data_IF_420601991220
#
_entry.id   IF_420601991220
#
_cell.length_a   1.000
_cell.length_b   1.000
_cell.length_c   1.000
_cell.angle_alpha   90.00
_cell.angle_beta   90.00
_cell.angle_gamma   90.00
#
_symmetry.space_group_name_H-M   'P 1'
#
loop_
_entity.id
_entity.type
_entity.pdbx_description
1 polymer ?
#
# COMPACT_ATOMS: atom_id res chain seq x y z
N UNK A 1 -13.77 20.98 -33.63
CA UNK A 1 -13.31 20.54 -32.73
C UNK A 1 -12.24 19.21 -33.04
N UNK A 2 -11.50 18.66 -32.30
CA UNK A 2 -10.17 18.48 -32.68
C UNK A 2 -10.86 16.79 -33.05
N UNK A 3 -10.53 16.12 -34.28
CA UNK A 3 -10.74 14.87 -34.36
C UNK A 3 -10.79 13.87 -33.14
N UNK A 4 -11.54 12.87 -32.84
CA UNK A 4 -11.50 11.96 -32.36
C UNK A 4 -10.66 10.80 -32.44
N UNK A 5 -9.84 10.94 -31.14
CA UNK A 5 -8.78 9.87 -31.89
C UNK A 5 -9.21 8.50 -31.29
N UNK A 6 -9.35 7.71 -32.19
CA UNK A 6 -9.83 6.36 -31.70
C UNK A 6 -9.09 5.52 -31.10
N UNK A 7 -9.70 5.53 -29.88
CA UNK A 7 -8.56 4.75 -29.06
C UNK A 7 -8.47 3.11 -29.05
N UNK A 8 -7.50 2.15 -28.75
CA UNK A 8 -8.09 1.13 -29.46
C UNK A 8 -8.24 0.23 -28.32
N UNK A 9 -8.28 0.74 -27.30
CA UNK A 9 -9.13 0.22 -25.94
C UNK A 9 -10.50 0.71 -25.51
N UNK A 10 -11.19 1.57 -26.34
CA UNK A 10 -13.00 1.64 -25.76
C UNK A 10 -13.65 0.91 -25.31
N UNK A 11 -13.48 -0.25 -25.69
CA UNK A 11 -13.98 -1.79 -25.89
C UNK A 11 -13.78 -2.59 -24.46
N UNK A 12 -12.60 -2.31 -24.17
CA UNK A 12 -12.25 -3.47 -23.50
C UNK A 12 -12.76 -2.96 -21.50
N UNK A 13 -12.98 -2.03 -21.70
CA UNK A 13 -13.13 -0.78 -20.07
C UNK A 13 -14.46 -0.19 -19.94
N UNK A 14 -14.64 0.52 -19.29
CA UNK A 14 -15.80 1.07 -18.52
C UNK A 14 -16.46 1.55 -20.23
N UNK A 15 -17.25 1.42 -20.30
CA UNK A 15 -18.39 1.41 -21.52
C UNK A 15 -19.04 3.18 -21.13
N UNK A 16 -18.57 4.39 -22.05
CA UNK A 16 -18.96 5.84 -21.41
C UNK A 16 -20.20 6.00 -21.26
N UNK A 17 -21.39 5.30 -21.70
CA UNK A 17 -22.70 5.09 -21.09
C UNK A 17 -22.21 4.78 -19.56
N UNK A 18 -22.13 3.44 -19.23
CA UNK A 18 -22.08 2.95 -17.73
C UNK A 18 -21.48 3.60 -17.14
N UNK A 19 -20.25 4.37 -17.00
CA UNK A 19 -19.77 5.70 -16.42
C UNK A 19 -20.81 6.43 -16.06
N UNK A 20 -21.24 7.60 -17.44
CA UNK A 20 -22.53 8.48 -16.82
C UNK A 20 -23.78 8.26 -15.95
N UNK A 21 -23.84 7.26 -16.44
CA UNK A 21 -25.34 6.92 -14.93
C UNK A 21 -24.64 6.26 -13.66
N UNK A 22 -23.49 5.79 -13.94
CA UNK A 22 -22.78 5.94 -12.13
C UNK A 22 -22.43 7.28 -11.71
N UNK A 23 -22.10 8.18 -12.63
CA UNK A 23 -21.44 9.07 -12.27
C UNK A 23 -22.76 10.13 -11.59
N UNK A 24 -24.24 10.04 -12.27
CA UNK A 24 -25.08 10.81 -12.15
C UNK A 24 -25.73 10.16 -10.95
N UNK A 25 -25.87 8.90 -10.84
CA UNK A 25 -26.81 8.28 -9.35
C UNK A 25 -25.63 8.51 -8.22
N UNK A 26 -24.34 8.78 -8.09
CA UNK A 26 -23.37 8.86 -7.26
C UNK A 26 -23.51 11.05 -6.64
N UNK A 27 -23.96 11.77 -7.56
CA UNK A 27 -24.88 12.85 -7.67
C UNK A 27 -26.03 12.87 -6.93
N UNK A 28 -27.21 12.18 -7.36
CA UNK A 28 -28.21 12.32 -6.95
C UNK A 28 -28.47 11.94 -5.64
N UNK A 29 -27.59 10.42 -4.98
CA UNK A 29 -28.34 10.77 -3.63
C UNK A 29 -26.81 9.88 -3.00
N UNK A 30 -25.98 10.77 -2.32
CA UNK A 30 -24.62 10.35 -1.91
C UNK A 30 -24.83 8.85 -0.95
N UNK A 31 -26.10 9.29 0.08
CA UNK A 31 -25.79 8.17 1.17
C UNK A 31 -26.13 6.56 0.33
N UNK A 32 -27.12 6.73 -0.55
CA UNK A 32 -27.54 5.36 -1.35
C UNK A 32 -26.48 4.86 -2.41
N UNK A 33 -26.03 5.64 -2.80
CA UNK A 33 -24.81 5.32 -3.51
C UNK A 33 -23.34 4.48 -2.92
N UNK A 34 -23.00 5.24 -1.56
CA UNK A 34 -22.07 4.71 -0.78
C UNK A 34 -22.11 3.49 -0.32
N UNK A 35 -23.40 3.33 0.51
CA UNK A 35 -24.11 2.14 0.58
C UNK A 35 -24.03 1.01 -0.14
N UNK A 36 -24.69 1.24 -0.96
CA UNK A 36 -24.53 0.40 -2.48
C UNK A 36 -22.96 -0.26 -2.54
N UNK A 37 -21.87 1.17 -2.21
CA UNK A 37 -20.41 0.51 -3.18
C UNK A 37 -20.10 -0.24 -1.67
N UNK A 38 -20.46 0.07 -0.21
CA UNK A 38 -19.95 -0.15 0.78
C UNK A 38 -20.11 -1.78 1.01
N UNK A 39 -21.43 -2.17 0.40
CA UNK A 39 -21.80 -3.62 0.61
C UNK A 39 -20.77 -4.81 -0.63
N UNK A 40 -20.20 -4.05 -1.16
CA UNK A 40 -19.32 -4.85 -1.94
C UNK A 40 -17.76 -5.56 -1.23
N UNK A 41 -17.99 -4.55 0.14
CA UNK A 41 -17.00 -5.34 1.06
C UNK A 41 -17.71 -6.20 2.14
N UNK A 42 -16.92 -7.39 2.42
CA UNK A 42 -17.75 -8.10 4.13
C UNK A 42 -17.58 -7.04 5.21
N UNK A 43 -18.37 -6.91 5.95
CA UNK A 43 -18.55 -6.47 7.18
C UNK A 43 -18.95 -7.47 8.36
N UNK A 44 -18.92 -7.29 9.93
CA UNK A 44 -19.16 -8.10 10.67
C UNK A 44 -19.74 -7.58 10.91
N UNK A 45 -20.81 -6.27 11.30
CA UNK A 45 -21.93 -5.42 11.44
C UNK A 45 -22.32 -4.75 10.16
N UNK A 46 -23.07 -4.62 9.73
CA UNK A 46 -23.35 -3.26 8.82
C UNK A 46 -24.14 -2.09 9.86
N UNK A 47 -23.83 -1.10 9.03
CA UNK A 47 -24.27 0.31 9.92
C UNK A 47 -25.29 0.59 10.13
N UNK A 48 -25.51 1.06 11.13
CA UNK A 48 -26.88 1.63 11.26
C UNK A 48 -27.37 3.21 10.76
N UNK A 49 -26.19 3.53 10.34
CA UNK A 49 -26.59 5.16 9.20
C UNK A 49 -25.12 5.00 8.62
N UNK A 50 -25.52 6.06 7.43
CA UNK A 50 -24.01 5.79 6.02
C UNK A 50 -23.41 6.86 6.39
N UNK A 51 -24.48 8.10 6.84
CA UNK A 51 -23.82 8.95 6.99
C UNK A 51 -23.66 10.44 7.99
N UNK A 52 -23.30 10.81 9.09
CA UNK A 52 -23.59 11.63 9.86
C UNK A 52 -22.86 12.91 9.35
N UNK A 53 -23.41 13.93 9.24
CA UNK A 53 -22.69 14.43 8.39
C UNK A 53 -22.98 16.19 9.84
N UNK A 54 -22.47 16.71 10.21
CA UNK A 54 -21.80 17.72 11.22
C UNK A 54 -21.41 18.79 11.04
N UNK A 55 -21.10 19.49 9.66
CA UNK A 55 -20.09 20.71 9.25
C UNK A 55 -19.01 20.88 10.31
N UNK A 56 -17.54 21.09 10.48
CA UNK A 56 -16.61 20.44 9.12
C UNK A 56 -17.24 18.61 9.58
N UNK A 57 -17.03 17.95 10.41
CA UNK A 57 -17.19 16.85 10.67
C UNK A 57 -18.12 15.50 9.88
N UNK A 58 -17.76 14.70 9.31
CA UNK A 58 -18.57 13.26 8.83
C UNK A 58 -17.89 11.98 9.16
N UNK A 59 -19.36 11.26 9.62
CA UNK A 59 -19.15 9.96 10.19
C UNK A 59 -19.15 9.08 8.85
N UNK A 60 -18.94 8.01 8.54
CA UNK A 60 -19.42 7.34 7.57
C UNK A 60 -19.70 5.91 8.05
N UNK A 61 -20.21 5.47 7.62
CA UNK A 61 -20.94 4.02 8.00
C UNK A 61 -21.05 3.96 9.36
N UNK A 62 -21.50 4.67 10.14
CA UNK A 62 -22.05 4.85 11.80
C UNK A 62 -22.62 3.44 12.27
N UNK A 63 -21.80 2.50 13.59
CA UNK A 63 -22.43 1.60 14.15
C UNK A 63 -21.70 0.31 13.29
N UNK A 64 -21.45 0.57 12.15
CA UNK A 64 -20.69 -0.82 11.32
C UNK A 64 -19.22 -1.55 12.02
N UNK A 65 -19.35 -2.65 11.78
CA UNK A 65 -18.11 -3.39 12.20
C UNK A 65 -16.95 -4.17 11.12
N UNK A 66 -16.14 -3.73 10.72
CA UNK A 66 -15.23 -4.53 9.67
C UNK A 66 -13.55 -4.39 10.41
N UNK A 67 -12.73 -5.08 9.51
CA UNK A 67 -11.36 -5.12 9.88
C UNK A 67 -10.87 -4.95 8.53
N UNK A 68 -9.77 -4.18 8.06
CA UNK A 68 -9.19 -4.34 7.34
C UNK A 68 -8.33 -5.43 6.38
N UNK A 69 -7.72 -6.18 7.78
CA UNK A 69 -7.27 -6.90 7.63
C UNK A 69 -7.24 -8.05 6.77
N UNK A 70 -9.08 -8.30 7.60
CA UNK A 70 -9.85 -9.31 7.35
C UNK A 70 -10.24 -9.70 5.74
N UNK A 71 -10.82 -8.16 5.20
CA UNK A 71 -11.15 -7.32 3.49
C UNK A 71 -10.12 -8.55 3.27
N UNK A 72 -8.59 -7.85 3.28
CA UNK A 72 -7.53 -7.78 2.70
C UNK A 72 -6.83 -9.46 2.79
N UNK A 73 -7.39 -10.42 3.35
CA UNK A 73 -6.53 -11.40 3.86
C UNK A 73 -7.64 -12.48 3.88
N UNK A 74 -8.69 -12.89 5.14
CA UNK A 74 -9.24 -13.50 5.83
C UNK A 74 -10.32 -13.95 4.16
N UNK A 75 -11.03 -13.06 4.02
CA UNK A 75 -12.25 -13.38 2.70
C UNK A 75 -11.83 -14.01 2.09
N UNK A 76 -10.19 -14.50 1.23
CA UNK A 76 -10.17 -14.93 0.15
C UNK A 76 -9.70 -16.67 0.84
N UNK A 77 -9.43 -16.97 1.90
CA UNK A 77 -9.41 -18.02 2.02
C UNK A 77 -10.52 -18.93 2.09
N UNK A 78 -11.94 -17.94 1.73
CA UNK A 78 -13.29 -18.99 1.48
C UNK A 78 -13.19 -19.31 0.16
N UNK A 79 -12.23 -19.25 -0.40
CA UNK A 79 -12.62 -19.67 -1.86
C UNK A 79 -11.25 -20.30 -2.77
N UNK A 80 -10.82 -20.25 -4.35
CA UNK A 80 -9.83 -20.74 -5.05
C UNK A 80 -8.43 -20.03 -4.67
N UNK A 81 -9.34 -18.58 -4.40
CA UNK A 81 -7.92 -17.46 -3.89
C UNK A 81 -7.13 -17.73 -3.10
N UNK A 82 -7.23 -18.89 -1.99
CA UNK A 82 -6.13 -19.39 -1.27
C UNK A 82 -4.85 -19.48 -1.24
N UNK A 83 -5.16 -20.23 -2.74
CA UNK A 83 -3.84 -21.15 -3.65
C UNK A 83 -3.12 -19.77 -4.12
N UNK A 84 -4.15 -18.74 -4.92
CA UNK A 84 -3.33 -18.13 -5.79
C UNK A 84 -2.24 -16.88 -4.99
N UNK A 85 -1.40 -16.41 -5.75
CA UNK A 85 0.01 -15.36 -4.97
C UNK A 85 -0.87 -14.33 -4.65
N UNK A 86 -0.37 -13.71 -3.34
CA UNK A 86 -1.24 -12.98 -2.83
C UNK A 86 0.22 -12.08 -3.03
N UNK A 87 1.34 -11.91 -2.59
CA UNK A 87 2.44 -11.28 -2.92
C UNK A 87 3.59 -11.48 -3.74
N UNK A 88 4.30 -10.98 -4.55
CA UNK A 88 5.74 -11.20 -5.19
C UNK A 88 6.74 -10.09 -4.79
N UNK A 89 7.47 -10.72 -4.02
CA UNK A 89 8.76 -9.58 -3.54
C UNK A 89 9.89 -10.20 -4.17
N UNK A 90 10.61 -8.96 -4.90
CA UNK A 90 12.06 -8.75 -5.43
C UNK A 90 13.04 -8.10 -4.52
N UNK A 91 14.10 -8.61 -4.17
CA UNK A 91 14.74 -7.68 -3.56
C UNK A 91 16.31 -7.27 -4.95
N UNK A 92 17.14 -6.05 -3.66
CA UNK A 92 18.04 -5.48 -4.67
C UNK A 92 19.01 -6.62 -5.17
N UNK A 93 19.24 -7.76 -4.40
CA UNK A 93 20.34 -8.69 -4.40
C UNK A 93 19.82 -9.51 -5.20
N UNK A 94 18.82 -9.44 -5.68
CA UNK A 94 18.15 -10.67 -6.54
C UNK A 94 17.51 -11.98 -5.92
N UNK A 95 17.54 -11.54 -4.81
CA UNK A 95 16.82 -12.36 -4.39
C UNK A 95 15.38 -12.55 -4.18
N UNK A 96 14.10 -13.30 -4.04
CA UNK A 96 12.87 -13.02 -3.98
C UNK A 96 12.07 -14.44 -3.13
N UNK A 97 10.44 -13.99 -2.98
CA UNK A 97 9.91 -14.40 -2.35
C UNK A 97 8.70 -14.24 -2.89
N UNK A 98 7.88 -15.70 -2.65
CA UNK A 98 6.51 -15.93 -3.33
C UNK A 98 5.73 -15.95 -2.02
N UNK A 99 4.09 -15.35 -1.95
CA UNK A 99 3.39 -15.67 -0.88
C UNK A 99 1.96 -15.86 -1.70
N UNK A 100 1.59 -17.04 -1.34
CA UNK A 100 0.10 -17.46 -1.56
C UNK A 100 -1.01 -16.47 -0.66
N UNK A 101 -2.18 -16.66 -0.97
CA UNK A 101 -2.98 -15.90 0.23
C UNK A 101 -2.70 -16.64 1.63
N UNK A 102 -2.79 -17.99 1.37
CA UNK A 102 -2.74 -18.89 2.98
C UNK A 102 -1.76 -18.66 3.56
N UNK A 103 0.02 -18.61 2.56
CA UNK A 103 0.66 -18.07 3.47
C UNK A 103 0.64 -16.96 3.86
N UNK A 104 0.64 -15.36 3.40
CA UNK A 104 0.32 -14.48 3.84
C UNK A 104 -1.24 -14.46 5.14
N UNK A 105 -2.23 -15.48 5.28
CA UNK A 105 -2.74 -15.42 6.21
C UNK A 105 -2.18 -15.48 7.30
N UNK A 106 -1.59 -16.86 7.22
CA UNK A 106 -0.51 -18.09 8.15
C UNK A 106 0.62 -16.80 8.89
N UNK A 107 0.89 -15.76 8.13
CA UNK A 107 2.41 -14.95 8.26
C UNK A 107 1.23 -13.69 9.23
N UNK A 108 0.39 -12.79 8.54
CA UNK A 108 0.24 -12.11 9.46
C UNK A 108 -0.85 -12.60 10.86
N UNK A 109 -1.35 -13.96 10.55
CA UNK A 109 -1.71 -14.18 12.30
C UNK A 109 -0.80 -14.34 12.64
N UNK A 110 0.62 -15.25 12.72
CA UNK A 110 1.47 -15.03 13.20
C UNK A 110 2.14 -13.99 14.10
N UNK A 111 2.37 -12.89 13.23
CA UNK A 111 3.11 -11.43 13.46
C UNK A 111 1.75 -10.74 14.54
N UNK A 112 0.69 -11.14 14.25
CA UNK A 112 -0.45 -10.36 15.28
C UNK A 112 -0.68 -10.98 16.69
N UNK A 113 -0.31 -12.01 16.54
CA UNK A 113 0.33 -13.25 17.80
C UNK A 113 1.23 -12.63 18.63
N UNK A 114 2.64 -12.28 17.93
CA UNK A 114 3.77 -12.02 18.26
C UNK A 114 3.71 -10.33 19.59
N UNK A 115 2.68 -9.42 18.08
CA UNK A 115 2.07 -8.34 18.42
C UNK A 115 1.39 -8.47 20.03
N UNK A 116 0.68 -9.50 20.13
CA UNK A 116 0.01 -9.60 21.30
C UNK A 116 0.11 -9.66 22.22
N UNK A 117 1.30 -10.61 22.72
CA UNK A 117 2.54 -11.35 23.15
C UNK A 117 3.14 -10.58 23.77
N UNK A 118 3.61 -9.36 23.13
CA UNK A 118 4.00 -8.00 23.97
C UNK A 118 2.88 -7.17 24.24
N UNK A 119 1.92 -7.45 24.57
CA UNK A 119 1.36 -6.54 25.27
C UNK A 119 0.35 -5.04 24.08
N UNK A 120 0.31 -5.40 23.26
CA UNK A 120 -0.38 -4.29 22.24
C UNK A 120 -1.88 -5.54 21.76
N UNK A 121 -2.41 -4.12 21.96
CA UNK A 121 -3.75 -3.86 22.27
C UNK A 121 -4.31 -3.15 21.27
N UNK A 122 -6.03 -2.86 21.03
CA UNK A 122 -6.81 -2.36 20.46
C UNK A 122 -6.12 -0.86 20.84
N UNK A 123 -6.06 0.32 19.64
CA UNK A 123 -5.70 1.45 20.13
C UNK A 123 -3.81 1.82 20.10
N UNK A 124 -3.42 0.52 20.56
CA UNK A 124 -1.72 1.02 21.12
C UNK A 124 -1.25 1.07 19.18
N UNK A 125 -0.23 1.89 19.31
CA UNK A 125 0.47 2.61 18.66
C UNK A 125 1.58 1.56 17.92
N UNK A 126 1.83 1.04 17.21
CA UNK A 126 3.04 0.57 16.42
C UNK A 126 3.81 1.36 15.33
N UNK A 127 4.84 1.70 15.52
CA UNK A 127 5.81 2.34 14.31
C UNK A 127 6.70 1.11 13.41
N UNK A 128 6.54 1.26 12.40
CA UNK A 128 7.38 0.23 11.13
C UNK A 128 8.14 1.23 10.40
N UNK A 129 9.55 1.22 10.55
CA UNK A 129 10.66 1.55 10.45
C UNK A 129 11.57 -0.12 9.29
N UNK A 130 10.96 -0.21 8.21
CA UNK A 130 11.81 -1.11 7.55
C UNK A 130 11.90 -0.48 6.10
N UNK A 131 12.34 -1.68 5.46
CA UNK A 131 12.47 -1.40 3.95
C UNK A 131 11.68 -2.04 3.29
N UNK A 132 11.66 -2.17 1.84
CA UNK A 132 10.82 -2.96 1.43
C UNK A 132 10.46 -4.21 1.37
N UNK A 133 10.07 -4.63 2.20
CA UNK A 133 10.25 -6.21 2.35
C UNK A 133 9.12 -6.74 2.40
N UNK A 134 8.85 -8.06 2.52
CA UNK A 134 7.64 -8.88 2.92
C UNK A 134 7.30 -8.92 3.90
N UNK A 135 7.92 -8.52 5.03
CA UNK A 135 7.67 -8.20 6.79
C UNK A 135 6.67 -6.94 6.65
N UNK A 136 6.76 -5.60 5.78
CA UNK A 136 6.15 -4.77 6.41
C UNK A 136 4.69 -4.14 5.96
N UNK A 137 4.51 -4.94 4.51
CA UNK A 137 2.43 -5.24 4.80
C UNK A 137 2.44 -6.12 5.22
N UNK A 138 3.05 -7.38 6.01
CA UNK A 138 2.57 -8.30 6.52
C UNK A 138 1.92 -7.49 8.17
N UNK A 139 3.39 -6.97 8.76
CA UNK A 139 3.37 -6.40 10.07
C UNK A 139 1.87 -4.93 9.39
N UNK A 140 1.60 -4.09 8.74
CA UNK A 140 0.37 -3.44 8.62
C UNK A 140 -0.78 -4.31 8.51
N UNK A 141 -0.97 -5.66 8.11
CA UNK A 141 -2.11 -6.06 8.38
C UNK A 141 -2.25 -6.82 9.78
N UNK A 142 -0.87 -6.97 10.19
CA UNK A 142 -1.24 -7.43 11.63
C UNK A 142 -1.65 -6.67 12.70
N UNK A 143 -1.32 -5.34 12.45
CA UNK A 143 -1.73 -4.43 13.12
C UNK A 143 -3.25 -3.95 13.05
N UNK A 144 -3.58 -3.95 11.83
CA UNK A 144 -5.25 -3.59 11.38
C UNK A 144 -6.12 -4.86 11.97
N UNK A 145 -5.47 -6.08 11.92
CA UNK A 145 -6.07 -7.45 12.66
C UNK A 145 -6.43 -7.16 13.89
N UNK A 146 -5.75 -6.76 14.85
CA UNK A 146 -5.92 -6.37 16.24
C UNK A 146 -6.32 -5.05 16.43
N UNK A 147 -6.35 -4.56 15.88
CA UNK A 147 -6.69 -2.93 16.03
C UNK A 147 -6.03 -1.99 16.43
N UNK A 148 -4.75 -2.52 16.35
CA UNK A 148 -3.18 -1.21 16.67
C UNK A 148 -3.27 -0.68 15.48
N UNK A 149 -3.49 0.97 15.64
CA UNK A 149 -2.91 2.05 14.65
C UNK A 149 -1.90 1.79 13.99
N UNK A 150 -1.61 1.44 13.11
CA UNK A 150 0.29 1.97 12.87
C UNK A 150 0.60 2.97 11.84
N UNK A 151 1.66 3.19 12.12
CA UNK A 151 2.67 4.22 11.59
C UNK A 151 3.64 4.15 10.43
N UNK A 152 3.81 4.01 9.22
CA UNK A 152 4.86 3.65 8.47
C UNK A 152 6.09 4.70 8.44
N UNK A 153 7.02 4.64 8.24
CA UNK A 153 7.96 5.79 8.39
C UNK A 153 9.06 4.88 7.53
N UNK A 154 9.33 6.20 6.30
CA UNK A 154 10.12 6.24 5.41
C UNK A 154 11.18 5.68 5.84
N UNK A 155 12.20 4.59 5.44
CA UNK A 155 13.32 4.03 6.32
C UNK A 155 14.53 5.38 5.59
N UNK A 156 14.53 5.56 4.79
CA UNK A 156 15.55 6.46 4.47
C UNK A 156 15.74 7.93 5.30
N UNK A 157 14.61 8.38 6.49
CA UNK A 157 14.41 9.64 6.77
C UNK A 157 15.76 9.25 7.90
N UNK A 158 15.97 10.51 8.97
CA UNK A 158 17.06 10.92 9.56
C UNK A 158 16.51 10.39 10.64
N UNK A 159 17.48 10.22 12.05
CA UNK A 159 17.31 9.71 13.39
C UNK A 159 16.11 10.85 13.94
N UNK A 160 16.55 11.86 14.02
CA UNK A 160 15.66 12.93 14.41
C UNK A 160 14.20 12.79 13.78
N UNK A 161 14.31 12.83 12.36
CA UNK A 161 12.38 12.40 11.72
C UNK A 161 11.75 11.37 12.28
N UNK A 162 12.64 10.17 12.48
CA UNK A 162 11.71 9.06 12.93
C UNK A 162 11.44 9.33 14.71
N UNK A 163 12.50 9.95 15.21
CA UNK A 163 11.81 10.02 17.26
C UNK A 163 11.14 11.14 16.84
N UNK A 164 11.08 11.96 16.19
CA UNK A 164 9.99 12.94 16.10
C UNK A 164 8.62 12.26 15.98
N UNK A 165 8.36 11.44 14.98
CA UNK A 165 7.18 10.33 14.52
C UNK A 165 6.71 9.72 15.52
N UNK A 166 7.53 8.86 15.89
CA UNK A 166 7.57 7.74 17.13
C UNK A 166 6.88 8.52 18.52
N UNK A 167 7.67 9.28 18.67
CA UNK A 167 7.00 10.37 20.22
C UNK A 167 5.58 10.74 19.86
N UNK A 168 5.36 11.55 19.09
CA UNK A 168 4.14 12.07 18.40
C UNK A 168 2.94 11.29 18.30
N UNK A 169 3.39 9.97 17.62
CA UNK A 169 1.93 8.81 17.78
C UNK A 169 2.05 8.09 19.39
N UNK A 170 3.35 8.28 20.09
CA UNK A 170 3.38 7.51 21.13
C UNK A 170 3.64 6.34 20.73
N UNK A 171 4.21 5.49 20.02
CA UNK A 171 4.62 4.58 19.69
C UNK A 171 4.82 3.27 20.58
N UNK A 172 3.98 2.68 21.15
CA UNK A 172 4.46 1.64 22.11
C UNK A 172 5.73 0.58 20.99
N UNK A 173 5.45 -0.12 20.14
CA UNK A 173 6.48 -0.84 19.42
C UNK A 173 7.10 -0.05 18.80
N UNK A 174 8.64 -0.39 18.48
CA UNK A 174 9.35 -0.28 17.02
C UNK A 174 9.44 -1.35 16.22
N UNK A 175 8.98 -1.73 15.03
CA UNK A 175 9.28 -2.49 13.96
C UNK A 175 10.53 -2.02 13.33
N UNK A 176 11.93 -2.75 13.32
CA UNK A 176 12.38 -2.45 12.23
C UNK A 176 13.73 -3.59 11.60
N UNK A 177 14.32 -3.14 10.74
CA UNK A 177 15.20 -4.34 10.23
C UNK A 177 17.16 -3.86 10.74
N UNK A 178 18.07 -5.38 10.72
CA UNK A 178 19.35 -4.90 10.74
C UNK A 178 19.92 -3.78 9.40
N UNK A 179 19.19 -4.14 8.92
CA UNK A 179 19.60 -3.06 7.58
C UNK A 179 19.05 -3.50 6.46
N UNK A 180 18.90 -2.97 5.43
CA UNK A 180 18.48 -2.69 4.42
C UNK A 180 19.43 -2.59 2.70
N UNK A 181 18.60 -2.68 1.87
CA UNK A 181 19.27 -2.90 0.29
C UNK A 181 19.02 -1.54 -0.30
N UNK A 182 20.27 -0.80 -0.54
CA UNK A 182 20.37 0.65 -1.82
C UNK A 182 21.15 0.44 -2.11
N UNK A 183 21.28 0.36 -3.78
CA UNK A 183 22.31 0.40 -5.11
C UNK A 183 23.69 -0.12 -3.92
N UNK A 184 23.87 -1.33 -4.77
CA UNK A 184 24.78 -2.72 -3.60
C UNK A 184 25.01 -1.90 -2.02
N UNK A 185 24.77 -0.62 -1.33
CA UNK A 185 24.97 -0.51 -0.02
C UNK A 185 23.92 -1.28 1.29
N UNK A 186 24.68 -1.61 2.52
CA UNK A 186 23.50 -1.74 3.47
C UNK A 186 23.49 -0.54 4.34
N UNK A 187 21.93 -0.15 4.37
CA UNK A 187 21.30 0.79 4.97
C UNK A 187 21.17 0.47 6.54
N UNK A 188 22.04 0.95 7.70
CA UNK A 188 21.99 1.15 8.85
C UNK A 188 20.47 0.84 9.56
N UNK A 189 19.50 0.34 9.46
CA UNK A 189 18.11 0.70 10.32
C UNK A 189 18.25 0.47 11.63
N UNK A 190 18.63 -0.31 12.47
CA UNK A 190 18.57 -0.72 13.59
C UNK A 190 19.99 0.41 14.43
N UNK A 191 20.90 0.51 13.86
CA UNK A 191 21.38 1.67 14.34
C UNK A 191 20.98 3.13 13.91
N UNK A 192 20.20 3.28 13.05
CA UNK A 192 19.31 4.71 13.04
C UNK A 192 18.35 4.42 14.56
N UNK A 193 17.86 3.06 14.43
CA UNK A 193 16.74 3.41 15.75
C UNK A 193 17.35 3.14 17.17
N UNK A 194 19.08 2.72 17.06
CA UNK A 194 19.21 3.19 18.42
C UNK A 194 19.20 4.12 18.91
N UNK A 195 20.28 5.27 17.96
CA UNK A 195 20.20 6.57 17.90
C UNK A 195 18.95 7.46 18.34
N UNK A 196 18.04 6.69 17.70
CA UNK A 196 16.39 7.60 18.11
C UNK A 196 16.14 7.03 19.61
N UNK A 197 16.32 6.11 19.63
CA UNK A 197 16.20 5.77 21.14
C UNK A 197 16.34 6.48 22.26
N UNK A 198 17.64 7.20 22.50
CA UNK A 198 18.02 8.16 22.95
C UNK A 198 17.12 9.30 23.69
N UNK A 199 16.37 9.47 22.64
CA UNK A 199 14.93 10.51 22.79
C UNK A 199 13.48 9.84 22.69
N UNK A 200 12.96 8.80 22.14
CA UNK A 200 11.79 8.15 21.82
C UNK A 200 11.65 7.44 23.32
N UNK A 201 10.59 8.34 24.00
CA UNK A 201 10.41 7.92 25.18
C UNK A 201 8.83 6.45 25.26
N UNK A 202 8.28 6.24 25.05
CA UNK A 202 6.71 6.24 24.44
C UNK A 202 7.49 4.28 24.28
N UNK A 203 8.42 4.06 23.86
CA UNK A 203 9.21 2.40 23.50
C UNK A 203 9.32 1.46 24.14
N UNK A 204 8.81 0.50 24.14
CA UNK A 204 9.20 -0.43 25.60
C UNK A 204 9.52 -1.42 24.59
N UNK A 205 9.17 -1.95 23.29
CA UNK A 205 10.12 -2.62 22.56
C UNK A 205 11.04 -2.45 21.40
N UNK A 206 11.58 -2.94 20.43
CA UNK A 206 12.55 -3.11 19.53
C UNK A 206 11.98 -4.87 19.04
N UNK A 207 11.44 -4.59 17.83
CA UNK A 207 11.80 -5.61 16.85
C UNK A 207 12.30 -5.75 15.54
N UNK A 208 13.10 -6.91 15.99
CA UNK A 208 14.47 -6.49 14.51
C UNK A 208 14.19 -7.94 13.97
N UNK A 209 13.53 -7.52 12.27
CA UNK A 209 13.83 -8.52 11.13
C UNK A 209 15.38 -8.64 10.74
N UNK A 210 15.52 -9.77 10.76
CA UNK A 210 17.08 -10.34 10.25
C UNK A 210 16.69 -10.30 8.24
N UNK A 211 17.01 -9.18 7.92
CA UNK A 211 17.37 -8.95 6.17
C UNK A 211 18.52 -9.30 5.76
N UNK A 212 19.65 -8.47 6.38
CA UNK A 212 20.73 -8.61 5.54
C UNK A 212 22.00 -9.25 6.33
N UNK A 213 21.62 -9.60 7.23
CA UNK A 213 22.73 -10.61 8.47
C UNK A 213 23.50 -9.80 8.86
N UNK A 214 23.68 -8.69 8.79
CA UNK A 214 24.62 -7.38 9.38
C UNK A 214 24.24 -7.54 11.39
N UNK A 215 25.21 -7.69 11.42
CA UNK A 215 25.74 -7.35 12.99
C UNK A 215 24.86 -6.10 13.71
N UNK A 216 24.31 -6.55 14.55
CA UNK A 216 23.39 -5.47 15.20
C UNK A 216 23.86 -5.69 16.64
N UNK A 217 23.66 -4.45 17.75
CA UNK A 217 24.08 -4.08 19.37
C UNK A 217 22.42 -4.67 19.34
N UNK A 218 22.09 -5.51 20.48
CA UNK A 218 20.46 -5.95 20.70
C UNK A 218 20.48 -5.96 22.49
N UNK A 219 19.90 -4.56 22.63
CA UNK A 219 19.79 -4.28 24.33
C UNK A 219 18.74 -5.19 24.93
N UNK A 220 19.58 -6.23 25.84
CA UNK A 220 18.80 -6.93 26.66
C UNK A 220 17.43 -6.48 27.04
N UNK A 221 16.38 -6.95 27.02
CA UNK A 221 15.26 -6.62 28.17
C UNK A 221 13.87 -5.80 26.52
N UNK A 222 14.86 -5.00 25.71
CA UNK A 222 14.28 -4.13 24.62
C UNK A 222 14.15 -4.68 23.00
N UNK A 223 15.26 -5.33 22.92
CA UNK A 223 15.13 -5.31 21.75
C UNK A 223 14.85 -7.38 21.34
N UNK A 224 14.16 -7.50 20.21
CA UNK A 224 13.99 -8.90 20.17
C UNK A 224 14.15 -9.27 18.63
N UNK A 225 14.54 -10.23 18.54
CA UNK A 225 14.56 -10.91 17.08
C UNK A 225 13.25 -11.85 16.10
N UNK A 226 12.84 -10.95 15.83
CA UNK A 226 11.41 -11.53 15.00
C UNK A 226 11.29 -13.09 14.64
N UNK A 227 12.23 -13.33 14.01
CA UNK A 227 12.67 -14.64 13.88
C UNK A 227 12.52 -15.71 14.88
N UNK A 228 12.78 -15.33 16.18
CA UNK A 228 12.77 -16.32 17.73
C UNK A 228 11.36 -16.10 18.19
N UNK A 229 10.85 -15.08 18.04
CA UNK A 229 9.27 -14.72 18.37
C UNK A 229 8.01 -15.69 17.81
N UNK A 230 8.58 -15.63 16.48
CA UNK A 230 7.78 -16.44 15.69
C UNK A 230 8.22 -17.61 15.70
N UNK A 231 8.76 -18.35 16.52
CA UNK A 231 8.82 -19.56 17.14
C UNK A 231 7.91 -20.11 17.56
N UNK A 232 7.11 -19.60 18.73
CA UNK A 232 6.19 -19.74 19.76
C UNK A 232 4.74 -18.85 19.23
N UNK A 233 4.72 -18.35 17.61
CA UNK A 233 3.34 -17.62 17.68
C UNK A 233 2.15 -18.54 17.12
N UNK A 234 1.29 -18.41 17.67
CA UNK A 234 -0.32 -18.69 17.19
C UNK A 234 -0.12 -18.66 15.48
N UNK A 235 -0.74 -19.50 15.26
CA UNK A 235 -1.43 -19.85 13.82
C UNK A 235 -2.50 -18.96 13.53
N UNK A 236 -3.23 -18.41 14.69
CA UNK A 236 -4.28 -17.69 14.26
C UNK A 236 -5.06 -16.91 15.56
N UNK A 237 -4.89 -15.81 15.32
CA UNK A 237 -5.70 -14.66 16.14
C UNK A 237 -7.13 -14.06 15.58
N UNK A 238 -7.84 -14.06 16.37
CA UNK A 238 -9.24 -13.55 15.55
C UNK A 238 -9.24 -11.65 15.50
N UNK A 239 -9.59 -11.64 14.09
CA UNK A 239 -9.86 -10.30 13.65
C UNK A 239 -10.42 -9.38 14.65
N UNK A 240 -10.09 -7.97 15.08
CA UNK A 240 -10.66 -7.77 15.87
C UNK A 240 -12.02 -6.49 15.03
N UNK A 241 -13.57 -6.49 15.73
CA UNK A 241 -14.52 -6.00 14.97
C UNK A 241 -14.35 -4.50 15.28
N UNK A 242 -13.63 -3.62 14.67
CA UNK A 242 -13.40 -2.26 14.81
C UNK A 242 -14.86 -1.59 14.16
N UNK A 243 -14.86 -0.55 14.93
CA UNK A 243 -15.72 0.96 14.41
C UNK A 243 -15.76 0.98 12.88
N UNK A 244 -16.32 1.79 12.35
CA UNK A 244 -16.14 1.90 11.13
C UNK A 244 -15.17 3.17 11.41
N UNK A 245 -15.24 4.14 12.02
CA UNK A 245 -14.63 5.50 12.57
C UNK A 245 -13.36 4.93 13.44
N UNK A 246 -12.90 3.64 13.67
CA UNK A 246 -11.63 3.22 14.24
C UNK A 246 -10.26 3.57 13.96
N UNK A 247 -9.43 4.20 14.25
CA UNK A 247 -7.96 4.69 13.37
C UNK A 247 -7.38 3.27 12.69
N UNK A 248 -6.77 2.98 11.39
CA UNK A 248 -6.51 2.08 11.17
C UNK A 248 -4.35 2.44 11.00
N UNK A 249 -4.51 3.64 10.11
CA UNK A 249 -3.36 4.31 10.88
C UNK A 249 -3.12 5.84 10.96
N UNK A 250 -1.93 6.19 10.86
CA UNK A 250 -1.27 7.24 10.94
C UNK A 250 0.02 7.71 10.18
N UNK A 251 -0.13 8.38 8.97
CA UNK A 251 0.75 9.15 8.06
C UNK A 251 1.09 10.59 8.47
N UNK A 252 2.41 11.00 8.16
CA UNK A 252 3.05 12.32 8.30
C UNK A 252 3.03 13.08 7.44
N UNK A 253 2.72 14.16 6.92
CA UNK A 253 2.73 15.30 6.06
C UNK A 253 4.09 16.17 6.53
N UNK A 254 4.82 16.82 5.23
CA UNK A 254 5.45 18.22 5.89
C UNK A 254 4.44 19.29 6.43
N UNK A 255 4.17 19.51 7.48
CA UNK A 255 3.66 20.68 7.43
C UNK A 255 3.67 21.95 7.21
N UNK A 256 3.09 22.73 7.52
CA UNK A 256 3.39 24.16 6.63
C UNK A 256 4.27 25.05 7.73
N UNK A 257 4.32 24.54 8.89
CA UNK A 257 5.34 25.39 10.09
C UNK A 257 5.98 24.39 10.35
N UNK A 258 6.56 23.45 9.81
CA UNK A 258 7.68 22.72 9.68
C UNK A 258 8.04 21.76 10.59
N UNK A 259 7.12 21.49 11.68
CA UNK A 259 6.01 20.09 12.24
C UNK A 259 6.06 19.31 11.34
N UNK A 260 6.22 17.67 11.42
CA UNK A 260 5.62 16.86 10.96
C UNK A 260 3.92 17.05 11.05
N UNK A 261 2.95 16.69 10.49
CA UNK A 261 1.07 16.37 10.98
C UNK A 261 0.96 15.09 10.97
N UNK A 262 0.58 14.65 11.72
CA UNK A 262 -0.13 13.11 11.49
C UNK A 262 -1.12 13.09 11.41
N UNK A 263 -1.59 12.41 10.08
CA UNK A 263 -3.35 12.48 9.27
C UNK A 263 -3.55 11.33 9.90
N UNK A 264 -4.78 10.74 10.45
CA UNK A 264 -5.19 9.88 10.98
C UNK A 264 -6.41 9.02 9.77
N UNK A 265 -6.48 7.94 9.44
CA UNK A 265 -7.31 7.48 8.39
C UNK A 265 -8.38 6.36 9.30
N UNK A 266 -9.73 6.49 9.47
CA UNK A 266 -10.37 5.81 9.36
C UNK A 266 -10.29 4.29 9.08
N UNK A 267 -11.09 3.26 9.48
CA UNK A 267 -11.25 1.96 8.80
C UNK A 267 -11.85 1.99 7.59
N UNK A 268 -13.48 1.95 8.14
CA UNK A 268 -14.53 2.06 6.75
C UNK A 268 -14.21 2.31 6.03
N UNK A 269 -14.94 3.76 6.21
CA UNK A 269 -14.64 4.59 5.16
C UNK A 269 -13.37 4.93 3.95
N UNK A 270 -11.90 4.52 4.65
CA UNK A 270 -11.23 3.72 3.94
C UNK A 270 -11.00 3.12 2.92
N UNK A 271 -11.64 1.93 3.80
CA UNK A 271 -11.88 0.20 2.97
C UNK A 271 -12.62 0.59 1.76
N UNK A 272 -14.05 0.85 1.98
CA UNK A 272 -15.18 1.06 0.90
C UNK A 272 -14.62 2.08 -0.21
N UNK A 273 -14.06 3.23 0.30
CA UNK A 273 -13.73 4.29 -0.92
C UNK A 273 -12.15 3.82 -1.59
N UNK A 274 -11.47 2.84 -1.05
CA UNK A 274 -9.64 2.52 -2.14
C UNK A 274 -10.52 1.43 -2.63
N UNK A 275 -11.39 0.44 -2.19
CA UNK A 275 -11.55 -1.06 -2.90
C UNK A 275 -12.48 -0.19 -4.04
N UNK A 276 -13.47 0.68 -4.06
CA UNK A 276 -14.11 1.35 -5.11
C UNK A 276 -13.76 2.11 -6.16
N UNK A 277 -12.67 2.80 -5.67
CA UNK A 277 -11.70 3.55 -6.88
C UNK A 277 -10.97 3.08 -7.23
N UNK A 278 -10.17 1.69 -6.78
CA UNK A 278 -9.24 1.16 -7.73
C UNK A 278 -10.10 0.14 -8.63
N UNK A 279 -10.95 -0.62 -8.35
CA UNK A 279 -11.62 -0.80 -9.46
C UNK A 279 -12.82 -0.02 -10.55
N UNK A 280 -12.39 1.39 -10.60
CA UNK A 280 -12.67 2.37 -11.33
C UNK A 280 -11.88 2.92 -12.27
N UNK A 281 -10.85 3.34 -11.21
CA UNK A 281 -9.40 3.57 -11.84
C UNK A 281 -8.58 2.95 -12.70
N UNK A 282 -8.54 1.94 -12.04
CA UNK A 282 -7.44 0.85 -12.12
C UNK A 282 -7.92 -0.16 -13.21
N UNK A 283 -9.41 -0.51 -13.14
CA UNK A 283 -10.31 -1.59 -13.56
C UNK A 283 -9.51 -3.23 -13.20
N UNK A 284 -9.31 -3.02 -11.91
CA UNK A 284 -8.46 -4.25 -10.94
C UNK A 284 -9.46 -5.30 -11.03
N UNK A 285 -8.77 -6.46 -10.97
CA UNK A 285 -9.47 -8.24 -11.27
C UNK A 285 -8.96 -8.78 -10.32
N UNK A 286 -9.78 -9.71 -10.12
CA UNK A 286 -8.72 -10.88 -9.00
C UNK A 286 -8.00 -11.49 -9.99
N UNK A 287 -7.68 -11.63 -11.00
CA UNK A 287 -6.48 -11.85 -11.98
C UNK A 287 -5.44 -11.06 -12.17
N UNK A 288 -5.39 -9.59 -11.52
CA UNK A 288 -4.49 -8.65 -11.68
C UNK A 288 -3.09 -8.94 -10.85
N UNK A 289 -2.17 -8.33 -11.76
CA UNK A 289 -0.91 -8.50 -10.87
C UNK A 289 -0.44 -6.81 -10.61
N UNK A 290 -0.19 -6.26 -9.86
CA UNK A 290 -0.81 -4.99 -9.54
C UNK A 290 1.14 -4.66 -9.13
N UNK A 291 1.20 -3.46 -9.76
CA UNK A 291 3.20 -3.18 -8.74
C UNK A 291 2.49 -1.45 -8.91
N UNK A 292 2.73 -1.04 -7.92
CA UNK A 292 2.99 0.71 -7.42
C UNK A 292 4.70 0.56 -7.36
N UNK A 293 4.84 1.60 -7.79
CA UNK A 293 6.64 1.61 -7.28
C UNK A 293 6.79 2.19 -6.09
N UNK A 294 5.80 3.15 -5.71
CA UNK A 294 5.72 3.99 -4.18
C UNK A 294 6.43 3.28 -2.95
N UNK A 295 7.28 3.68 -2.24
CA UNK A 295 7.46 3.65 -1.10
C UNK A 295 6.15 3.52 -0.11
N UNK A 296 5.86 2.44 0.84
CA UNK A 296 5.08 2.24 1.81
C UNK A 296 4.72 3.46 2.95
N UNK A 297 6.60 3.92 3.09
CA UNK A 297 6.07 5.08 4.09
C UNK A 297 5.30 6.34 3.49
N UNK A 298 4.91 6.14 2.14
CA UNK A 298 3.76 7.26 1.34
C UNK A 298 2.32 6.89 1.75
N UNK A 299 1.19 7.54 1.53
CA UNK A 299 0.16 7.60 1.22
C UNK A 299 -0.46 6.69 0.42
N UNK A 300 0.52 6.87 -0.74
CA UNK A 300 0.37 6.07 -2.44
C UNK A 300 0.91 4.51 -2.06
N UNK A 301 2.09 4.01 -1.36
CA UNK A 301 2.06 2.99 -0.83
C UNK A 301 1.04 1.74 -0.02
N UNK A 302 0.37 2.61 1.12
CA UNK A 302 -0.68 1.87 2.12
C UNK A 302 -1.89 1.79 1.19
N UNK A 303 -2.32 2.60 0.17
CA UNK A 303 -3.87 2.66 -0.56
C UNK A 303 -3.05 1.16 -1.58
N UNK A 304 -1.97 1.74 -2.70
CA UNK A 304 -2.20 1.39 -3.66
C UNK A 304 -0.88 -0.01 -3.71
N UNK A 305 -0.54 -0.49 -2.49
CA UNK A 305 0.09 -1.42 -2.30
C UNK A 305 -0.59 -2.43 -1.51
N UNK A 306 -0.71 -1.91 -0.60
CA UNK A 306 -1.49 -3.04 0.55
C UNK A 306 -3.18 -2.94 0.32
N UNK A 307 -3.61 -2.66 0.75
CA UNK A 307 -4.87 -1.85 1.46
C UNK A 307 -5.93 -2.14 -0.08
N UNK A 308 -5.93 -1.54 -1.29
CA UNK A 308 -6.94 -1.50 -2.33
C UNK A 308 -6.64 -2.78 -2.55
N UNK A 309 -5.01 -3.46 -3.11
CA UNK A 309 -5.04 -4.44 -4.40
C UNK A 309 -5.60 -5.74 -3.89
N UNK A 310 -4.93 -6.31 -2.51
CA UNK A 310 -5.51 -6.68 -1.65
C UNK A 310 -7.23 -7.34 -1.47
N UNK A 311 -7.70 -6.20 -0.88
CA UNK A 311 -8.92 -6.10 -0.94
C UNK A 311 -10.17 -6.59 -1.98
N UNK A 312 -9.38 -6.72 -3.45
CA UNK A 312 -9.69 -6.89 -4.77
C UNK A 312 -9.26 -8.65 -4.56
N UNK A 313 -8.36 -9.17 -4.17
CA UNK A 313 -7.57 -10.80 -4.41
C UNK A 313 -6.43 -10.60 -5.19
N UNK A 314 -6.31 -9.23 -5.46
CA UNK A 314 -4.96 -9.61 -6.74
C UNK A 314 -3.81 -9.63 -6.09
N UNK A 315 -2.64 -9.87 -7.33
CA UNK A 315 -1.67 -10.30 -6.94
C UNK A 315 -0.98 -8.58 -6.51
N UNK A 316 0.11 -8.87 -5.64
CA UNK A 316 0.79 -7.35 -5.17
C UNK A 316 2.55 -7.69 -6.01
N UNK A 317 3.02 -6.61 -6.39
CA UNK A 317 4.67 -6.43 -6.52
C UNK A 317 5.44 -5.63 -5.32
N UNK A 318 5.97 -6.05 -4.61
CA UNK A 318 7.13 -5.46 -3.67
C UNK A 318 8.30 -5.49 -4.25
N UNK A 319 8.87 -4.46 -4.54
CA UNK A 319 10.55 -4.51 -4.67
C UNK A 319 11.27 -3.67 -3.58
N UNK A 320 12.22 -3.54 -3.16
CA UNK A 320 13.47 -3.46 -2.11
C UNK A 320 14.51 -3.22 -3.45
N UNK A 321 14.54 -2.31 -3.51
CA UNK A 321 16.10 -1.46 -4.22
C UNK A 321 15.68 0.12 -4.74
N UNK A 322 17.16 0.07 -5.60
CA UNK A 322 16.92 1.40 -6.39
C UNK A 322 16.18 0.86 -7.85
N UNK A 323 15.78 1.80 -8.58
CA UNK A 323 15.17 1.11 -10.10
C UNK A 323 15.82 1.34 -10.66
N UNK A 324 16.35 1.62 -10.86
CA UNK A 324 17.72 1.62 -11.79
C UNK A 324 19.25 0.71 -11.54
N UNK A 325 19.12 -0.77 -10.59
CA UNK A 325 20.64 -1.45 -10.27
C UNK A 325 19.56 -2.47 -10.10
N UNK A 326 20.62 -3.33 -10.80
CA UNK A 326 21.93 -3.22 -10.67
C UNK A 326 22.28 -2.34 -12.39
N UNK A 327 21.40 -2.71 -13.09
CA UNK A 327 21.24 -1.94 -14.49
C UNK A 327 19.85 -0.97 -14.88
N UNK A 328 19.52 -0.08 -16.00
CA UNK A 328 18.49 0.60 -16.03
C UNK A 328 16.91 -0.04 -16.10
N UNK A 329 17.54 -1.53 -16.79
CA UNK A 329 16.19 -2.07 -17.34
C UNK A 329 15.35 -2.87 -15.42
N UNK A 330 16.08 -2.69 -14.76
CA UNK A 330 15.58 -3.43 -13.60
C UNK A 330 14.40 -3.35 -13.67
N UNK A 331 13.71 -2.70 -13.36
CA UNK A 331 12.07 -2.11 -13.70
C UNK A 331 11.24 -3.08 -14.28
N UNK A 332 12.19 -3.27 -15.61
CA UNK A 332 10.91 -3.94 -16.75
C UNK A 332 11.48 -5.14 -16.74
N UNK A 333 12.87 -6.17 -16.42
CA UNK A 333 12.93 -7.45 -16.32
C UNK A 333 11.97 -7.90 -14.97
N UNK A 334 11.16 -6.91 -13.46
CA UNK A 334 10.29 -7.44 -12.95
C UNK A 334 8.84 -7.32 -13.43
N UNK A 335 8.62 -6.45 -14.62
CA UNK A 335 7.30 -6.47 -15.12
C UNK A 335 7.21 -7.52 -15.79
N UNK A 336 8.35 -7.96 -16.80
CA UNK A 336 7.71 -9.32 -17.26
C UNK A 336 8.30 -10.47 -16.78
N UNK A 337 9.16 -10.24 -15.59
CA UNK A 337 8.89 -11.88 -14.55
C UNK A 337 8.17 -11.97 -13.80
N UNK A 338 7.23 -11.06 -13.90
CA UNK A 338 5.45 -11.29 -12.57
C UNK A 338 4.65 -10.78 -13.70
N UNK A 339 4.76 -10.40 -14.76
CA UNK A 339 3.84 -10.35 -15.66
C UNK A 339 2.91 -9.61 -15.12
N UNK A 340 3.04 -8.41 -14.99
CA UNK A 340 2.52 -7.13 -14.24
C UNK A 340 1.75 -6.62 -15.38
N UNK A 341 0.11 -6.67 -15.01
CA UNK A 341 -0.72 -5.90 -15.47
C UNK A 341 -1.21 -4.74 -15.38
N UNK A 342 -0.90 -4.22 -14.19
CA UNK A 342 -1.56 -2.78 -13.58
C UNK A 342 -0.14 -2.24 -13.02
N UNK A 343 0.58 -1.57 -13.68
CA UNK A 343 1.60 -0.67 -13.75
C UNK A 343 1.78 1.05 -12.93
N UNK A 344 2.21 1.49 -12.12
CA UNK A 344 2.05 2.31 -11.15
C UNK A 344 3.05 2.95 -10.30
N UNK A 345 3.06 4.26 -10.86
CA UNK A 345 4.54 5.04 -10.49
C UNK A 345 4.62 6.54 -11.00
N UNK A 346 5.78 7.49 -10.52
CA UNK A 346 6.03 8.89 -10.70
C UNK A 346 6.33 9.28 -11.86
N UNK A 347 5.67 10.41 -12.16
CA UNK A 347 6.28 10.72 -13.47
C UNK A 347 7.55 11.29 -13.54
N UNK A 348 8.86 11.70 -12.25
CA UNK A 348 10.04 11.57 -12.19
C UNK A 348 10.44 9.99 -12.34
N UNK A 349 10.11 9.02 -12.08
CA UNK A 349 10.86 7.81 -12.68
C UNK A 349 10.37 7.49 -13.98
N UNK A 350 9.66 8.15 -14.99
CA UNK A 350 9.45 7.85 -16.35
C UNK A 350 10.36 9.22 -16.98
N UNK A 351 10.63 10.14 -16.55
CA UNK A 351 11.51 10.79 -16.94
C UNK A 351 13.18 9.94 -17.11
N UNK A 352 13.37 9.90 -15.55
CA UNK A 352 14.38 9.16 -15.21
C UNK A 352 15.06 8.24 -16.76
N UNK A 353 13.73 7.22 -16.47
CA UNK A 353 13.98 5.89 -17.65
C UNK A 353 14.07 6.71 -19.13
N UNK A 354 13.22 7.89 -19.74
CA UNK A 354 13.65 8.24 -20.75
C UNK A 354 14.77 8.70 -20.93
N UNK A 355 15.82 9.19 -20.00
CA UNK A 355 17.33 9.75 -20.03
C UNK A 355 17.92 8.19 -20.21
N UNK A 356 17.21 6.76 -19.56
CA UNK A 356 18.14 5.61 -20.20
C UNK A 356 18.57 5.55 -21.57
N UNK A 357 17.15 5.69 -22.22
CA UNK A 357 16.98 5.02 -23.67
C UNK A 357 15.94 3.87 -24.12
N UNK A 358 15.62 4.08 -24.82
CA UNK A 358 14.68 2.65 -25.16
C UNK A 358 14.93 1.17 -24.83
N UNK A 359 16.39 1.40 -25.86
CA UNK A 359 16.98 0.16 -25.36
C UNK A 359 16.83 -0.73 -24.47
N UNK A 360 16.79 -0.49 -23.32
CA UNK A 360 16.77 -1.04 -22.15
C UNK A 360 15.08 -1.54 -21.79
N UNK A 361 14.32 -0.46 -22.31
CA UNK A 361 12.58 -1.10 -22.49
C UNK A 361 12.43 -2.70 -23.40
N UNK A 362 13.07 -2.32 -24.56
CA UNK A 362 12.74 -3.08 -25.56
C UNK A 362 14.05 -4.58 -25.58
N UNK A 363 14.60 -4.63 -24.31
CA UNK A 363 14.77 -5.62 -23.64
C UNK A 363 13.77 -6.78 -22.86
N UNK A 364 12.62 -6.51 -23.13
CA UNK A 364 12.12 -7.11 -22.07
C UNK A 364 10.31 -7.14 -22.18
N UNK A 365 9.50 -8.40 -22.28
CA UNK A 365 8.19 -8.40 -22.48
C UNK A 365 7.36 -8.04 -22.05
N UNK A 366 6.76 -6.84 -22.53
CA UNK A 366 6.13 -5.82 -21.89
C UNK A 366 4.07 -5.88 -22.26
N UNK A 367 3.77 -7.15 -22.47
CA UNK A 367 2.79 -6.94 -23.36
C UNK A 367 1.64 -7.36 -22.27
N UNK A 368 1.79 -7.81 -20.81
CA UNK A 368 1.15 -8.63 -19.54
C UNK A 368 0.66 -6.73 -19.18
N UNK A 369 0.56 -5.78 -19.59
CA UNK A 369 0.55 -4.54 -19.42
C UNK A 369 -1.02 -4.14 -19.66
N UNK A 370 -1.92 -4.04 -19.13
CA UNK A 370 -3.12 -3.47 -19.31
C UNK A 370 -3.21 -2.02 -19.21
N UNK A 371 -3.22 -1.44 -17.44
CA UNK A 371 -3.22 0.02 -17.60
C UNK A 371 -2.05 0.25 -16.77
N UNK A 372 -1.61 1.53 -17.06
CA UNK A 372 -0.33 2.45 -16.56
C UNK A 372 -1.09 3.85 -15.76
N UNK A 373 -0.44 3.55 -14.51
CA UNK A 373 -0.94 4.93 -13.86
C UNK A 373 0.62 5.85 -13.68
N UNK A 374 -0.12 7.26 -12.85
CA UNK A 374 1.05 8.41 -12.88
C UNK A 374 0.72 9.01 -11.65
N UNK A 375 1.61 8.94 -10.48
CA UNK A 375 0.99 9.52 -9.10
C UNK A 375 2.25 10.54 -9.02
N UNK A 376 1.85 11.70 -7.66
CA UNK A 376 2.64 12.61 -6.62
C UNK A 376 3.00 13.85 -7.57
N UNK A 377 2.71 14.29 -8.95
CA UNK A 377 3.17 15.19 -9.75
C UNK A 377 2.19 15.38 -10.85
N UNK A 378 2.49 16.61 -11.72
CA UNK A 378 1.64 16.31 -12.95
C UNK A 378 2.64 16.25 -14.06
N UNK A 379 2.07 14.90 -14.80
CA UNK A 379 3.29 14.39 -15.98
C UNK A 379 3.00 15.15 -17.08
N UNK A 380 4.59 16.10 -17.59
CA UNK A 380 4.54 16.32 -18.65
C UNK A 380 4.03 15.54 -20.25
N UNK A 381 3.82 16.09 -21.20
CA UNK A 381 3.48 15.69 -22.39
C UNK A 381 4.32 14.85 -23.18
N UNK A 382 5.69 15.11 -23.00
CA UNK A 382 6.30 13.95 -23.24
C UNK A 382 6.57 12.55 -22.70
N UNK A 383 6.61 13.09 -21.27
CA UNK A 383 7.27 11.70 -20.57
C UNK A 383 5.63 10.75 -20.30
N UNK A 384 4.49 11.87 -20.70
CA UNK A 384 3.16 11.09 -21.10
C UNK A 384 2.87 9.91 -22.47
N UNK A 385 3.36 10.88 -23.60
CA UNK A 385 3.57 10.15 -24.78
C UNK A 385 4.38 8.82 -24.94
N UNK A 386 5.72 9.14 -23.99
CA UNK A 386 6.67 8.32 -24.21
C UNK A 386 6.02 6.96 -23.42
N UNK A 387 5.94 6.93 -22.07
CA UNK A 387 5.40 5.95 -21.15
C UNK A 387 3.70 5.54 -21.96
N UNK A 388 3.01 6.11 -23.00
CA UNK A 388 1.86 5.71 -23.77
C UNK A 388 2.43 4.60 -24.86
N UNK A 389 3.94 5.00 -25.47
CA UNK A 389 3.96 4.50 -26.58
C UNK A 389 5.24 3.63 -26.55
N UNK A 390 5.69 3.42 -25.23
CA UNK A 390 7.06 2.98 -25.38
C UNK A 390 6.50 1.84 -23.77
N UNK A 391 6.13 1.97 -22.97
CA UNK A 391 6.17 1.16 -21.72
C UNK A 391 4.50 0.55 -22.30
N UNK A 392 3.50 0.86 -22.64
CA UNK A 392 2.40 1.11 -23.23
C UNK A 392 2.16 0.01 -24.22
N UNK A 393 3.16 0.25 -24.93
CA UNK A 393 2.94 -0.69 -26.66
C UNK A 393 1.96 0.53 -27.31
N UNK A 394 1.09 2.20 -26.68
CA UNK A 394 0.21 2.33 -27.54
C UNK A 394 -1.24 1.43 -27.51
N UNK A 395 -1.22 0.35 -26.46
CA UNK A 395 -2.48 -0.17 -25.95
C UNK A 395 -2.90 0.22 -24.51
N UNK A 396 -1.84 0.75 -23.95
CA UNK A 396 -2.88 0.56 -22.31
C UNK A 396 -3.05 2.07 -22.20
N UNK A 397 -4.18 1.97 -21.60
CA UNK A 397 -4.47 4.05 -20.74
C UNK A 397 -3.51 4.11 -19.78
N UNK A 398 -3.64 4.99 -20.11
CA UNK A 398 -2.84 6.01 -18.85
C UNK A 398 -4.03 6.45 -17.64
N UNK A 399 -4.07 6.48 -16.69
CA UNK A 399 -4.67 6.94 -15.70
C UNK A 399 -3.81 7.58 -14.68
N UNK A 400 -3.67 8.98 -14.58
CA UNK A 400 -2.82 10.33 -14.37
C UNK A 400 -3.86 10.26 -13.09
N UNK A 401 -3.56 10.33 -11.58
CA UNK A 401 -4.47 10.64 -10.67
C UNK A 401 -3.56 11.93 -9.89
N UNK A 402 -4.79 12.32 -9.28
CA UNK A 402 -4.31 13.34 -8.16
C UNK A 402 -5.19 13.03 -6.86
N UNK A 403 -4.50 12.87 -5.84
CA UNK A 403 -4.87 12.89 -4.22
C UNK A 403 -3.56 13.15 -3.07
N UNK A 404 -3.70 13.23 -2.30
CA UNK A 404 -3.37 13.83 -0.96
C UNK A 404 -2.90 12.38 0.08
N UNK A 405 -2.20 12.62 1.09
CA UNK A 405 -2.29 11.71 2.11
C UNK A 405 -3.43 12.54 3.54
N UNK A 406 -4.07 13.52 3.25
CA UNK A 406 -5.01 13.40 3.94
C UNK A 406 -6.29 13.43 3.35
N UNK A 407 -6.59 12.77 1.18
CA UNK A 407 -7.71 12.24 1.48
C UNK A 407 -7.35 10.62 1.67
N UNK A 408 -6.52 9.99 1.46
CA UNK A 408 -6.15 8.61 1.63
C UNK A 408 -6.66 7.44 0.55
N UNK A 409 -6.64 8.57 -0.98
CA UNK A 409 -7.47 7.55 -1.93
C UNK A 409 -7.34 8.77 -3.27
N UNK A 410 -7.63 8.65 -4.14
CA UNK A 410 -7.91 9.11 -5.32
C UNK A 410 -9.20 9.88 -5.60
N UNK A 411 -8.70 11.06 -6.16
CA UNK A 411 -9.97 12.03 -5.74
C UNK A 411 -9.89 12.81 -6.89
N UNK A 412 -9.07 12.65 -8.20
CA UNK A 412 -9.36 13.21 -9.66
C UNK A 412 -8.52 12.54 -10.44
N UNK A 413 -8.88 11.55 -11.60
CA UNK A 413 -7.87 10.68 -12.41
C UNK A 413 -9.44 10.41 -13.38
N UNK A 414 -8.86 10.63 -14.88
CA UNK A 414 -9.52 9.77 -15.96
C UNK A 414 -9.93 8.39 -15.49
N UNK A 415 -10.89 7.80 -15.97
CA UNK A 415 -11.37 6.06 -15.82
C UNK A 415 -11.06 5.84 -17.37
N UNK A 416 -10.31 4.69 -17.28
CA UNK A 416 -10.29 3.70 -18.88
C UNK A 416 -11.50 3.80 -19.94
N UNK A 417 -11.23 4.00 -20.79
CA UNK A 417 -12.31 3.63 -21.79
C UNK A 417 -13.31 5.12 -22.02
N UNK A 418 -13.19 5.74 -20.92
CA UNK A 418 -13.96 6.92 -21.07
C UNK A 418 -13.39 8.45 -21.45
N UNK A 419 -12.28 8.98 -21.38
CA UNK A 419 -11.23 9.49 -21.61
C UNK A 419 -9.70 9.71 -21.81
N UNK A 420 -9.13 10.44 -22.32
CA UNK A 420 -7.48 10.96 -21.68
C UNK A 420 -7.92 12.04 -20.77
#
# INVERSE_FOLDING_TARGET
>A
MPEEVSLPFKEKYWPTRKYLEYYEKSLQDIEAFWDREARKIEWFKTWDKVLEWDPPFARWFVGGRINASYICVDVHMKSWRRNKVALYWEGEPGDSRTLSYAELYREVNRFASVLRKLGVGKGDRVALYLPMIPELPIFMLACARIGAPHTVIFSGFSTGALADRVNDVQAKIVVTADGGYRRSKIIPLKATVDKAMETMKSVEKVLVVKRTGSEVQMEEGRDLWLHELLKEAENYVKPEPLESTDPLYILYTSGTTGKPKGIVHGTGGYMVFNHSMYQWVFNIKEDSVYWCTADVGWVTGHSSIVYAPLSHGASIVVYEGAPDYPAPDRWWSIVEKYRVTIFYTSPTAVRMFMRYGEEWVEKHDLESLQVLGSVGEPINPEAWLWYFEKIGKGKCPIVDTWWQTETGGIMISPAPGVGL
#
